data_IF_346932555953
#
_entry.id   IF_346932555953
#
_cell.length_a   1.000
_cell.length_b   1.000
_cell.length_c   1.000
_cell.angle_alpha   90.00
_cell.angle_beta   90.00
_cell.angle_gamma   90.00
#
_symmetry.space_group_name_H-M   'P 1'
#
loop_
_entity.id
_entity.type
_entity.pdbx_description
1 polymer ?
#
# COMPACT_ATOMS: atom_id res chain seq x y z
N UNK A 1 13.12 -9.99 -3.97
CA UNK A 1 11.98 -10.18 -3.28
C UNK A 1 10.79 -9.42 -3.12
N UNK A 2 10.05 -9.74 -3.81
CA UNK A 2 8.80 -8.89 -3.58
C UNK A 2 8.15 -8.77 -2.14
N UNK A 3 8.18 -7.11 -1.72
CA UNK A 3 7.46 -7.16 -0.08
C UNK A 3 5.96 -7.58 -0.65
N UNK A 4 5.24 -8.10 -0.11
CA UNK A 4 4.28 -8.13 -0.15
C UNK A 4 3.34 -7.01 0.38
N UNK A 5 2.62 -6.90 -0.29
CA UNK A 5 1.77 -5.23 0.02
C UNK A 5 0.27 -5.82 0.54
N UNK A 6 -0.48 -4.79 1.29
CA UNK A 6 -1.76 -4.94 1.89
C UNK A 6 -2.48 -3.53 1.83
N UNK A 7 -3.52 -3.53 1.02
CA UNK A 7 -4.61 -2.69 0.62
C UNK A 7 -5.30 -2.08 1.57
N UNK A 8 -5.19 -0.75 2.20
CA UNK A 8 -5.63 -0.30 3.08
C UNK A 8 -6.31 0.62 3.14
N UNK A 9 -7.69 1.38 3.22
CA UNK A 9 -8.58 2.81 3.58
C UNK A 9 -7.68 3.80 4.40
N UNK A 10 -7.11 4.66 3.64
CA UNK A 10 -6.49 5.75 4.47
C UNK A 10 -8.05 7.22 4.70
N UNK A 11 -8.66 7.17 6.14
CA UNK A 11 -9.27 8.37 6.49
C UNK A 11 -8.69 9.89 6.10
N UNK A 12 -7.79 9.87 6.10
CA UNK A 12 -6.80 11.21 5.44
C UNK A 12 -7.16 11.45 4.23
N UNK A 13 -7.15 10.49 3.31
CA UNK A 13 -7.38 11.14 1.89
C UNK A 13 -8.62 10.64 1.25
N UNK A 14 -8.71 9.93 1.26
CA UNK A 14 -10.08 8.59 1.40
C UNK A 14 -10.04 7.85 -0.14
N UNK A 15 -8.45 7.81 0.07
CA UNK A 15 -8.09 6.61 -0.71
C UNK A 15 -7.58 5.30 -0.24
N UNK A 16 -7.74 4.19 -1.31
CA UNK A 16 -6.84 2.71 -0.47
C UNK A 16 -5.17 2.51 -1.25
N UNK A 17 -4.67 2.49 -0.18
CA UNK A 17 -2.76 2.69 -0.41
C UNK A 17 -2.53 1.33 -0.27
N UNK A 18 -1.25 1.26 -0.94
CA UNK A 18 -0.82 -0.28 -0.56
C UNK A 18 0.44 0.20 0.91
N UNK A 19 0.17 -0.68 1.77
CA UNK A 19 0.92 -0.82 2.72
C UNK A 19 1.79 -2.22 3.03
N UNK A 20 3.16 -1.60 3.28
CA UNK A 20 4.08 -3.20 3.17
C UNK A 20 3.48 -3.83 4.14
N UNK A 21 3.69 -5.42 4.62
CA UNK A 21 2.70 -6.41 5.76
C UNK A 21 4.27 -6.08 6.65
N UNK A 22 5.16 -5.82 6.82
CA UNK A 22 6.14 -5.24 7.87
C UNK A 22 6.53 -3.98 7.92
N UNK A 23 5.40 -3.27 8.58
CA UNK A 23 6.12 -2.25 8.80
C UNK A 23 6.47 -2.20 10.51
N UNK A 24 7.93 -0.99 10.55
CA UNK A 24 8.23 -1.17 12.25
C UNK A 24 7.38 -0.30 12.44
N UNK A 25 6.57 0.74 12.47
CA UNK A 25 6.35 1.91 13.28
C UNK A 25 4.36 1.63 13.62
N UNK A 26 4.66 1.58 15.04
CA UNK A 26 3.55 2.12 15.48
C UNK A 26 2.76 3.76 15.46
N UNK A 27 3.54 4.39 15.15
CA UNK A 27 3.37 5.89 15.19
C UNK A 27 2.57 6.34 14.22
N UNK A 28 2.21 5.39 12.80
CA UNK A 28 2.00 5.94 11.13
C UNK A 28 2.20 4.59 10.45
N UNK A 29 1.50 4.31 9.78
CA UNK A 29 1.42 3.43 8.05
C UNK A 29 2.21 4.40 6.94
N UNK A 30 3.16 3.81 6.42
CA UNK A 30 3.93 4.64 5.47
C UNK A 30 3.36 3.64 4.02
N UNK A 31 2.81 4.54 3.20
CA UNK A 31 2.13 3.83 1.77
C UNK A 31 3.41 3.53 1.13
N UNK A 32 3.77 2.54 -0.09
CA UNK A 32 4.32 2.80 -1.00
C UNK A 32 4.36 3.79 -1.51
N UNK A 33 3.70 4.60 -1.88
CA UNK A 33 3.61 5.88 -2.12
C UNK A 33 4.49 7.07 -1.45
N UNK A 34 4.71 6.88 0.08
CA UNK A 34 5.55 7.59 0.81
C UNK A 34 4.39 8.73 1.77
N UNK A 35 3.02 7.81 1.22
CA UNK A 35 2.18 8.55 2.24
C UNK A 35 1.67 8.15 3.64
N UNK A 36 2.21 9.07 4.74
CA UNK A 36 2.23 8.35 6.25
C UNK A 36 0.63 8.98 6.69
N UNK A 37 -0.21 7.83 7.26
CA UNK A 37 -1.40 8.05 7.53
C UNK A 37 -1.05 7.15 8.90
N UNK A 38 -1.70 8.20 10.17
CA UNK A 38 -1.76 7.76 11.65
C UNK A 38 -2.76 6.66 11.74
N UNK A 39 -1.98 5.42 13.07
CA UNK A 39 -3.29 4.35 12.85
C UNK A 39 -4.77 4.58 13.02
N UNK A 40 -4.98 5.48 14.01
CA UNK A 40 -6.84 5.61 13.83
C UNK A 40 -7.40 6.08 12.52
N UNK A 41 -6.52 6.48 11.75
CA UNK A 41 -7.00 7.07 10.23
C UNK A 41 -6.80 5.49 9.67
N UNK A 42 -6.43 4.77 9.91
CA UNK A 42 -6.40 3.60 8.74
C UNK A 42 -7.08 2.79 9.14
N UNK A 43 -8.15 2.23 8.78
CA UNK A 43 -9.12 0.98 7.73
C UNK A 43 -8.31 -0.07 7.62
N UNK A 44 -8.22 -0.79 8.34
CA UNK A 44 -7.91 -2.46 8.06
C UNK A 44 -8.53 -3.04 6.98
N UNK A 45 -9.48 -2.58 5.84
CA UNK A 45 -10.58 -2.97 4.72
C UNK A 45 -10.35 -2.19 3.62
N UNK A 46 -10.04 -2.99 2.43
CA UNK A 46 -10.10 -2.37 1.20
C UNK A 46 -11.38 -1.48 0.77
N UNK A 47 -11.24 0.26 0.41
CA UNK A 47 -12.25 0.95 0.48
C UNK A 47 -12.14 2.02 -0.40
N UNK A 48 -13.00 2.48 -1.39
CA UNK A 48 -12.83 3.50 -2.00
C UNK A 48 -12.12 3.57 -3.08
N UNK A 49 -11.04 4.46 -4.00
CA UNK A 49 -10.51 4.69 -5.12
C UNK A 49 -9.14 4.06 -4.52
N UNK A 50 -8.42 3.12 -5.90
CA UNK A 50 -7.08 3.09 -5.73
C UNK A 50 -5.87 4.25 -5.64
N UNK A 51 -5.24 4.38 -4.86
CA UNK A 51 -4.38 5.28 -5.07
C UNK A 51 -3.31 5.03 -6.03
N UNK A 52 -3.44 6.10 -7.47
CA UNK A 52 -2.38 5.66 -8.36
C UNK A 52 -1.36 5.54 -8.22
N UNK A 53 -0.48 5.97 -7.76
CA UNK A 53 1.37 6.04 -7.22
C UNK A 53 1.15 4.82 -6.35
N UNK A 54 0.71 4.45 -5.90
CA UNK A 54 1.01 2.89 -4.88
C UNK A 54 0.56 1.52 -6.21
N UNK A 55 -0.35 1.80 -7.01
CA UNK A 55 -0.35 1.02 -8.20
C UNK A 55 0.46 0.57 -9.07
N UNK A 56 1.07 1.95 -9.71
CA UNK A 56 2.24 2.11 -10.20
C UNK A 56 3.67 1.67 -9.19
N UNK A 57 3.87 1.57 -8.41
CA UNK A 57 4.56 1.02 -7.51
C UNK A 57 5.14 -0.42 -7.27
N UNK A 58 3.67 -0.60 -6.99
CA UNK A 58 3.27 -2.41 -6.55
C UNK A 58 3.03 -3.00 -7.79
N UNK A 59 2.86 -2.82 -8.88
CA UNK A 59 3.13 -2.86 -10.41
C UNK A 59 4.46 -3.51 -10.89
N UNK A 60 5.05 -2.35 -10.96
CA UNK A 60 6.63 -2.30 -11.55
C UNK A 60 7.65 -3.05 -10.75
N UNK A 61 7.42 -3.49 -9.06
CA UNK A 61 7.89 -4.01 -8.26
C UNK A 61 7.80 -6.16 -8.60
N UNK A 62 6.64 -6.01 -8.92
CA UNK A 62 5.94 -6.90 -9.78
C UNK A 62 6.60 -7.47 -10.93
N UNK A 63 7.26 -6.93 -12.06
CA UNK A 63 7.57 -6.93 -12.95
C UNK A 63 8.96 -7.75 -12.92
N UNK A 64 10.09 -7.02 -12.22
CA UNK A 64 10.84 -7.52 -11.53
C UNK A 64 10.86 -9.10 -11.29
N UNK A 65 9.87 -9.56 -10.42
CA UNK A 65 9.73 -10.67 -10.69
C UNK A 65 9.30 -11.93 -11.94
N UNK A 66 10.04 -11.86 -12.42
CA UNK A 66 10.28 -12.73 -13.85
C UNK A 66 9.08 -13.59 -13.87
N UNK A 67 8.39 -14.02 -13.18
CA UNK A 67 7.53 -15.11 -12.96
C UNK A 67 5.90 -15.00 -13.30
N UNK A 68 5.60 -14.01 -13.98
CA UNK A 68 4.57 -13.61 -15.00
C UNK A 68 4.65 -14.73 -15.98
N UNK A 69 4.31 -15.83 -16.19
CA UNK A 69 3.05 -16.98 -16.59
C UNK A 69 2.41 -16.08 -17.35
N UNK A 70 2.34 -15.99 -18.85
CA UNK A 70 0.94 -15.60 -19.49
C UNK A 70 1.02 -17.00 -20.01
#
# INVERSE_FOLDING_TARGET
MTMPYVWWHSGYDRLCHAFAVEQASEAYFEAACAHSVPPELVRRSPGGALCVPCLVKVGSAMEDDHTWRG
#
